data_IF_967427602478
#
_entry.id   IF_967427602478
#
_cell.length_a   1.000
_cell.length_b   1.000
_cell.length_c   1.000
_cell.angle_alpha   90.00
_cell.angle_beta   90.00
_cell.angle_gamma   90.00
#
_symmetry.space_group_name_H-M   'P 1'
#
loop_
_entity.id
_entity.type
_entity.pdbx_description
1 polymer ?
#
# COMPACT_ATOMS: atom_id res chain seq x y z
N UNK A 1 4.59 -21.60 -56.05
CA UNK A 1 3.90 -21.86 -55.59
C UNK A 1 3.95 -22.61 -54.12
N UNK A 2 4.02 -22.23 -52.73
CA UNK A 2 3.88 -22.89 -51.69
C UNK A 2 3.81 -21.34 -50.51
N UNK A 3 2.06 -21.49 -49.97
CA UNK A 3 1.32 -20.85 -49.65
C UNK A 3 2.22 -21.04 -47.76
N UNK A 4 2.20 -20.68 -47.10
CA UNK A 4 2.54 -20.91 -45.93
C UNK A 4 2.32 -19.49 -44.83
N UNK A 5 0.61 -19.28 -44.34
CA UNK A 5 0.22 -18.90 -43.43
C UNK A 5 0.84 -18.63 -42.03
N UNK A 6 0.91 -17.38 -41.34
CA UNK A 6 0.56 -16.84 -40.09
C UNK A 6 2.16 -16.78 -39.57
N UNK A 7 2.53 -15.22 -39.77
CA UNK A 7 2.94 -14.50 -38.47
C UNK A 7 1.64 -13.39 -37.91
N UNK A 8 0.90 -13.84 -37.74
CA UNK A 8 -0.34 -13.41 -36.78
C UNK A 8 -0.04 -13.62 -35.05
N UNK A 9 -0.01 -11.94 -34.93
CA UNK A 9 0.45 -12.10 -33.27
C UNK A 9 0.83 -13.09 -32.70
N UNK A 10 2.73 -12.59 -32.23
CA UNK A 10 3.38 -12.62 -31.63
C UNK A 10 2.98 -11.92 -30.41
N UNK A 11 1.84 -11.52 -29.60
CA UNK A 11 1.45 -11.34 -28.41
C UNK A 11 1.93 -12.43 -27.55
N UNK A 12 3.48 -12.66 -27.58
CA UNK A 12 3.86 -12.99 -26.04
C UNK A 12 2.97 -12.58 -25.09
N UNK A 13 2.80 -13.27 -23.45
CA UNK A 13 2.15 -12.78 -22.88
C UNK A 13 2.95 -11.24 -21.93
N UNK A 14 2.30 -10.58 -21.66
CA UNK A 14 2.86 -9.21 -21.38
C UNK A 14 3.05 -9.40 -20.11
N UNK A 15 3.10 -10.63 -19.36
CA UNK A 15 3.59 -11.30 -18.29
C UNK A 15 4.17 -12.80 -18.30
N UNK A 16 5.30 -13.30 -18.71
CA UNK A 16 5.37 -14.32 -18.89
C UNK A 16 4.69 -15.32 -17.61
N UNK A 17 3.92 -16.42 -17.92
CA UNK A 17 3.70 -17.30 -16.53
C UNK A 17 4.83 -18.10 -15.84
N UNK A 18 5.96 -18.23 -16.65
CA UNK A 18 6.67 -18.56 -15.67
C UNK A 18 7.56 -18.05 -14.59
N UNK A 19 6.79 -16.33 -14.62
CA UNK A 19 7.68 -15.51 -13.40
C UNK A 19 7.17 -16.15 -12.12
N UNK A 20 5.75 -16.51 -12.18
CA UNK A 20 5.43 -16.67 -11.10
C UNK A 20 5.76 -18.02 -10.19
N UNK A 21 6.31 -19.08 -11.38
CA UNK A 21 7.15 -20.47 -11.06
C UNK A 21 8.38 -19.66 -9.84
N UNK A 22 8.57 -18.49 -10.13
CA UNK A 22 9.53 -17.99 -9.07
C UNK A 22 9.79 -17.95 -7.68
N UNK A 23 10.18 -18.42 -6.39
CA UNK A 23 9.37 -18.39 -5.17
C UNK A 23 9.25 -16.92 -4.78
N UNK A 24 10.83 -16.52 -5.05
CA UNK A 24 10.49 -14.74 -4.94
C UNK A 24 8.95 -14.30 -5.36
N UNK A 25 9.05 -14.44 -7.06
CA UNK A 25 7.38 -13.40 -7.42
C UNK A 25 6.54 -13.83 -6.56
N UNK A 26 6.11 -15.57 -6.39
CA UNK A 26 5.17 -16.21 -5.49
C UNK A 26 4.59 -14.81 -4.25
N UNK A 27 6.08 -15.30 -3.10
CA UNK A 27 5.79 -14.91 -1.90
C UNK A 27 5.36 -13.19 -2.06
N UNK A 28 6.40 -13.09 -3.57
CA UNK A 28 5.93 -10.62 -3.40
C UNK A 28 4.37 -10.75 -3.92
N UNK A 29 3.53 -11.30 -4.37
CA UNK A 29 2.26 -11.45 -4.74
C UNK A 29 1.59 -11.97 -3.65
N UNK A 30 1.83 -12.86 -3.07
CA UNK A 30 0.99 -13.30 -1.64
C UNK A 30 0.83 -11.85 -0.50
N UNK A 31 2.23 -11.50 -0.62
CA UNK A 31 2.26 -10.01 0.39
C UNK A 31 1.55 -9.54 0.07
N UNK A 32 1.90 -9.05 -1.49
CA UNK A 32 1.48 -7.52 -1.44
C UNK A 32 -0.15 -8.05 -1.61
N UNK A 33 -1.16 -8.67 -1.90
CA UNK A 33 -2.46 -9.11 -1.88
C UNK A 33 -2.80 -8.74 -0.60
N UNK A 34 -2.34 -9.68 0.32
CA UNK A 34 -2.70 -9.03 2.06
C UNK A 34 -2.91 -7.83 2.30
N UNK A 35 -1.00 -7.17 1.88
CA UNK A 35 -1.13 -5.61 1.97
C UNK A 35 -2.18 -4.63 1.23
N UNK A 36 -2.52 -5.23 0.07
CA UNK A 36 -3.77 -4.34 -0.36
C UNK A 36 -4.83 -4.59 0.04
N UNK A 37 -5.20 -5.43 0.32
CA UNK A 37 -6.62 -6.23 1.00
C UNK A 37 -6.86 -5.39 2.53
N UNK A 38 -5.65 -5.19 3.42
CA UNK A 38 -5.94 -4.13 4.46
C UNK A 38 -5.77 -3.17 4.64
N UNK A 39 -5.52 -2.24 3.32
CA UNK A 39 -5.80 -0.73 3.15
C UNK A 39 -6.53 -0.72 2.38
N UNK A 40 -7.55 -1.01 1.80
CA UNK A 40 -8.98 -1.41 1.36
C UNK A 40 -9.80 -1.06 2.37
N UNK A 41 -9.77 -1.45 3.51
CA UNK A 41 -10.61 -1.37 4.52
C UNK A 41 -9.69 -0.07 5.31
N UNK A 42 -8.74 0.08 5.58
CA UNK A 42 -8.39 1.25 6.46
C UNK A 42 -8.52 1.89 5.94
N UNK A 43 -7.78 2.53 4.90
CA UNK A 43 -7.90 3.82 4.21
C UNK A 43 -9.29 4.70 4.48
N UNK A 44 -9.90 4.22 3.66
CA UNK A 44 -11.54 4.63 3.46
C UNK A 44 -12.05 4.93 4.99
N UNK A 45 -11.77 4.12 5.81
CA UNK A 45 -12.51 4.02 7.16
C UNK A 45 -12.36 5.81 7.30
N UNK A 46 -11.39 6.06 7.92
CA UNK A 46 -10.92 7.40 8.40
C UNK A 46 -11.45 8.48 8.16
N UNK A 47 -11.62 8.99 7.04
CA UNK A 47 -12.19 10.17 6.68
C UNK A 47 -14.33 9.49 6.63
N UNK A 48 -14.52 8.37 6.61
CA UNK A 48 -15.55 8.06 7.01
C UNK A 48 -15.82 7.97 8.73
N UNK A 49 -14.98 7.98 8.96
CA UNK A 49 -15.00 7.74 10.90
C UNK A 49 -15.00 9.34 11.19
N UNK A 50 -14.84 10.02 10.76
CA UNK A 50 -14.46 11.84 10.85
C UNK A 50 -15.49 12.16 10.58
N UNK A 51 -16.14 11.82 9.20
CA UNK A 51 -17.47 12.58 8.96
C UNK A 51 -19.16 11.95 9.78
N UNK A 52 -18.70 11.06 9.98
CA UNK A 52 -19.77 10.04 10.64
C UNK A 52 -19.46 10.19 12.12
N UNK A 53 -18.74 10.29 12.74
CA UNK A 53 -18.26 10.06 13.95
C UNK A 53 -17.84 11.62 14.73
N UNK A 54 -17.26 11.97 14.20
CA UNK A 54 -16.72 13.37 14.55
C UNK A 54 -17.43 14.88 14.30
N UNK A 55 -18.49 14.40 13.08
CA UNK A 55 -19.81 15.16 12.43
C UNK A 55 -18.30 16.33 11.93
N UNK A 56 -17.19 16.32 11.41
CA UNK A 56 -16.48 17.01 10.37
C UNK A 56 -16.66 17.23 9.19
N UNK A 57 -17.08 18.56 8.60
CA UNK A 57 -17.23 18.11 6.70
C UNK A 57 -17.03 17.50 5.77
N UNK A 58 -17.58 16.72 5.27
CA UNK A 58 -16.70 16.10 4.29
C UNK A 58 -16.10 16.31 3.20
N UNK A 59 -15.99 17.55 3.48
CA UNK A 59 -14.83 18.77 2.53
C UNK A 59 -13.37 18.39 3.50
N UNK A 60 -13.24 18.60 4.59
CA UNK A 60 -12.21 18.25 5.82
C UNK A 60 -11.74 16.79 5.73
N UNK A 61 -12.73 15.80 6.35
CA UNK A 61 -12.72 15.07 6.18
C UNK A 61 -11.89 14.32 5.26
N UNK A 62 -11.89 14.51 4.02
CA UNK A 62 -11.25 14.05 2.56
C UNK A 62 -10.41 14.90 2.62
N UNK A 63 -9.58 16.18 2.97
CA UNK A 63 -8.49 16.76 2.87
C UNK A 63 -7.76 15.90 3.92
N UNK A 64 -7.89 15.47 5.11
CA UNK A 64 -7.14 14.53 6.13
C UNK A 64 -6.09 13.53 5.25
N UNK A 65 -6.91 13.13 4.02
CA UNK A 65 -6.32 12.04 3.51
C UNK A 65 -4.98 12.61 2.33
N UNK A 66 -4.99 14.14 2.40
CA UNK A 66 -4.20 14.40 1.71
C UNK A 66 -2.33 14.19 2.05
N UNK A 67 -2.08 14.36 3.37
CA UNK A 67 -1.17 14.50 4.08
C UNK A 67 -0.23 12.84 3.68
N UNK A 68 -1.37 11.97 4.14
CA UNK A 68 -1.22 10.50 4.05
C UNK A 68 -0.43 10.38 2.26
N UNK A 69 -1.16 10.79 1.71
CA UNK A 69 -0.90 10.62 -0.15
C UNK A 69 0.70 11.16 -0.49
N UNK A 70 0.97 12.36 0.35
CA UNK A 70 2.22 12.87 0.31
C UNK A 70 3.24 12.22 0.98
N UNK A 71 2.94 11.69 1.90
CA UNK A 71 4.09 10.71 2.60
C UNK A 71 4.06 9.09 2.62
N UNK A 72 3.05 8.71 1.76
CA UNK A 72 3.02 7.20 1.12
C UNK A 72 3.78 7.80 0.26
N UNK A 73 4.01 8.74 -0.98
CA UNK A 73 4.71 8.99 -1.96
C UNK A 73 6.30 9.31 -1.51
N UNK A 74 6.34 10.22 -0.55
CA UNK A 74 8.22 10.29 -0.03
C UNK A 74 8.59 8.71 0.84
N UNK A 75 7.81 7.86 0.83
CA UNK A 75 8.03 6.47 1.31
C UNK A 75 8.87 5.57 0.20
N UNK A 76 7.94 5.65 -0.80
CA UNK A 76 8.42 5.25 -1.90
C UNK A 76 9.39 5.38 -2.34
N UNK A 77 9.55 6.60 -2.57
CA UNK A 77 10.84 7.09 -3.10
C UNK A 77 12.17 6.70 -2.27
N UNK A 78 12.04 6.86 -0.97
CA UNK A 78 12.70 6.46 0.02
C UNK A 78 13.21 4.57 -0.26
N UNK A 79 12.45 4.41 -0.17
CA UNK A 79 12.23 2.14 -0.13
C UNK A 79 12.87 2.30 -1.72
N UNK A 80 13.01 3.02 -2.27
CA UNK A 80 13.79 2.83 -3.88
C UNK A 80 14.92 2.66 -3.47
N UNK A 81 15.55 3.56 -2.42
CA UNK A 81 17.18 3.80 -2.13
C UNK A 81 17.61 2.69 -0.85
N UNK A 82 16.35 2.30 -0.26
CA UNK A 82 16.46 1.11 0.81
C UNK A 82 16.72 0.28 0.36
N UNK A 83 16.41 -0.22 -1.29
CA UNK A 83 16.60 -1.52 -1.71
C UNK A 83 17.79 -2.10 -2.15
N UNK A 84 18.80 -0.60 -2.16
CA UNK A 84 20.15 -0.94 -2.24
C UNK A 84 20.89 -1.73 -1.34
N UNK A 85 20.39 -1.09 0.19
CA UNK A 85 20.77 -1.23 1.22
C UNK A 85 20.69 -2.24 1.97
N UNK A 86 18.97 -2.93 2.11
CA UNK A 86 18.20 -4.24 2.54
C UNK A 86 18.22 -5.22 1.54
N UNK A 87 18.00 -6.54 2.72
CA UNK A 87 17.45 -7.76 2.15
C UNK A 87 16.09 -7.88 1.77
N UNK A 88 15.09 -8.26 0.66
CA UNK A 88 14.10 -8.43 0.44
C UNK A 88 13.24 -8.84 1.34
N UNK A 89 14.11 -10.15 3.01
CA UNK A 89 13.13 -10.40 3.80
C UNK A 89 13.03 -9.33 4.78
N UNK A 90 14.13 -8.49 5.07
CA UNK A 90 13.80 -7.45 5.62
C UNK A 90 12.65 -6.40 5.79
N UNK A 91 12.70 -6.55 4.42
CA UNK A 91 11.48 -5.53 3.88
C UNK A 91 10.34 -5.77 4.05
N UNK A 92 9.97 -7.14 4.19
CA UNK A 92 8.81 -8.01 3.90
C UNK A 92 7.98 -8.27 5.63
N UNK A 93 9.42 -8.12 6.59
CA UNK A 93 9.03 -8.08 8.00
C UNK A 93 9.10 -6.36 8.37
N UNK A 94 9.33 -5.55 7.93
CA UNK A 94 9.15 -4.12 8.31
C UNK A 94 7.50 -3.89 8.07
N UNK A 95 7.09 -4.03 6.25
CA UNK A 95 6.11 -4.19 6.30
C UNK A 95 4.62 -4.77 7.13
N UNK A 96 5.09 -6.18 7.40
CA UNK A 96 4.01 -6.84 8.59
C UNK A 96 4.19 -6.20 9.59
N UNK A 97 5.59 -5.42 10.29
CA UNK A 97 5.64 -4.90 12.03
C UNK A 97 4.48 -3.49 11.91
N UNK A 98 4.56 -2.88 10.43
CA UNK A 98 4.32 -1.49 10.08
C UNK A 98 2.23 -1.90 10.01
N UNK A 99 2.04 -2.84 9.36
CA UNK A 99 0.80 -3.14 9.40
C UNK A 99 0.08 -3.52 10.76
N UNK A 100 1.07 -4.50 11.33
CA UNK A 100 1.03 -5.10 13.25
C UNK A 100 0.31 -3.63 14.30
N UNK A 101 1.90 -2.61 13.92
CA UNK A 101 1.45 -1.70 14.27
C UNK A 101 0.06 -1.03 14.23
N UNK A 102 -0.23 -0.79 12.89
CA UNK A 102 -1.37 0.27 12.04
C UNK A 102 -2.71 -0.67 12.67
N UNK A 103 -2.84 -1.84 12.75
CA UNK A 103 -3.66 -2.38 13.73
C UNK A 103 -3.99 -1.88 14.98
N UNK A 104 -2.84 -1.48 15.44
CA UNK A 104 -2.55 -1.70 17.17
C UNK A 104 -3.12 -0.13 17.62
N UNK A 105 -2.58 0.73 16.60
CA UNK A 105 -3.32 1.72 16.97
C UNK A 105 -4.32 2.38 16.46
N UNK A 106 -5.09 1.31 16.14
CA UNK A 106 -6.60 1.55 15.43
C UNK A 106 -7.76 1.61 16.58
N UNK A 107 -7.07 1.55 17.95
CA UNK A 107 -7.80 1.68 19.00
C UNK A 107 -7.94 3.44 19.52
N UNK A 108 -8.79 3.68 18.17
CA UNK A 108 -9.22 5.03 18.21
C UNK A 108 -10.40 4.87 19.04
N UNK A 109 -10.09 5.81 20.49
CA UNK A 109 -11.04 6.41 21.31
C UNK A 109 -11.99 7.57 20.81
N UNK A 110 -13.05 7.94 21.32
CA UNK A 110 -13.92 8.66 20.86
C UNK A 110 -13.52 9.94 21.45
N UNK A 111 -12.55 10.51 22.11
CA UNK A 111 -11.71 11.58 22.45
C UNK A 111 -10.77 12.13 21.14
N UNK A 112 -10.23 11.59 20.31
CA UNK A 112 -9.80 11.68 19.44
C UNK A 112 -9.29 13.07 18.69
N UNK A 113 -7.77 13.49 18.99
CA UNK A 113 -8.04 14.95 18.31
C UNK A 113 -7.52 14.64 16.60
N UNK A 114 -8.16 15.88 15.81
CA UNK A 114 -8.06 15.59 15.16
C UNK A 114 -6.04 15.98 14.40
N UNK A 115 -5.21 16.33 15.18
CA UNK A 115 -3.87 16.40 15.23
C UNK A 115 -3.49 14.98 15.24
N UNK A 116 -3.99 14.03 16.47
CA UNK A 116 -4.09 12.64 16.45
C UNK A 116 -3.98 12.12 15.05
N UNK A 117 -5.11 11.99 14.37
CA UNK A 117 -5.38 11.91 13.64
C UNK A 117 -4.25 11.89 12.03
N UNK A 118 -4.02 13.20 11.99
CA UNK A 118 -3.04 13.45 11.21
C UNK A 118 -1.99 12.99 11.27
N UNK A 119 -1.42 12.94 12.35
CA UNK A 119 0.08 12.01 12.97
C UNK A 119 -0.18 10.55 12.52
N UNK A 120 -0.77 9.90 12.92
CA UNK A 120 -1.54 8.61 12.08
C UNK A 120 -1.32 8.69 10.80
N UNK A 121 -1.96 9.50 10.11
CA UNK A 121 -2.41 9.61 8.33
C UNK A 121 -0.39 9.53 8.20
N UNK A 122 0.33 10.22 8.68
CA UNK A 122 1.61 10.74 8.38
C UNK A 122 2.43 9.55 8.89
N UNK A 123 2.44 8.58 9.72
CA UNK A 123 3.21 7.64 10.11
C UNK A 123 2.88 6.15 9.24
N UNK A 124 1.53 6.19 8.74
CA UNK A 124 1.05 5.50 7.90
C UNK A 124 1.22 5.15 6.91
N UNK A 125 1.47 6.81 6.50
CA UNK A 125 2.15 6.80 4.65
C UNK A 125 3.59 6.71 4.56
N UNK A 126 3.71 7.08 5.87
CA UNK A 126 5.59 6.87 5.50
C UNK A 126 5.84 5.24 5.74
N UNK A 127 5.01 4.57 6.39
CA UNK A 127 5.26 2.96 6.84
C UNK A 127 4.90 2.25 5.28
N UNK A 128 3.99 2.61 4.82
CA UNK A 128 3.43 2.09 3.81
C UNK A 128 3.71 2.03 2.08
N UNK A 129 5.43 2.86 2.62
CA UNK A 129 6.39 3.10 1.50
C UNK A 129 6.50 1.55 1.27
N UNK A 130 6.25 0.88 0.14
CA UNK A 130 6.60 -0.39 -0.70
C UNK A 130 8.50 -0.22 -0.43
N UNK A 131 9.23 -0.99 0.37
CA UNK A 131 10.70 -1.12 0.62
C UNK A 131 10.73 -2.43 0.16
#
# INVERSE_FOLDING_TARGET
>A
MRIGHRNLASLGPILPLALFRHRLVSSASVVSFFVSAGMFGAIPFVPFFLHEVQGVSSALAGAMVIPYMLFYFVGNVVSRRLMSCFTYRQMVLTSLLIIGVGFGLLMIDTQTTLLSVATYMIVSGLGTGRF
#
